data_IF_825954650965
#
_entry.id   IF_825954650965
#
_cell.length_a   1.000
_cell.length_b   1.000
_cell.length_c   1.000
_cell.angle_alpha   90.00
_cell.angle_beta   90.00
_cell.angle_gamma   90.00
#
_symmetry.space_group_name_H-M   'P 1'
#
loop_
_entity.id
_entity.type
_entity.pdbx_description
1 polymer ?
#
# COMPACT_ATOMS: atom_id res chain seq x y z
N UNK A 1 -26.68 13.88 5.25
CA UNK A 1 -27.38 13.23 6.23
C UNK A 1 -27.88 12.14 5.52
N UNK A 2 -28.56 12.08 4.53
CA UNK A 2 -29.28 10.66 3.89
C UNK A 2 -27.91 10.32 2.66
N UNK A 3 -26.54 11.78 2.04
CA UNK A 3 -25.52 10.81 1.70
C UNK A 3 -24.88 10.09 2.43
N UNK A 4 -24.65 9.68 4.01
CA UNK A 4 -23.53 9.24 4.96
C UNK A 4 -24.31 7.43 5.16
N UNK A 5 -26.00 7.43 4.67
CA UNK A 5 -26.36 6.64 5.00
C UNK A 5 -26.37 5.66 3.88
N UNK A 6 -25.96 5.91 2.62
CA UNK A 6 -25.60 5.25 1.68
C UNK A 6 -24.41 4.42 1.66
N UNK A 7 -23.61 5.24 1.87
CA UNK A 7 -22.43 5.07 2.10
C UNK A 7 -21.84 3.86 3.39
N UNK A 8 -22.56 3.81 4.24
CA UNK A 8 -22.50 2.55 5.42
C UNK A 8 -23.02 1.15 5.02
N UNK A 9 -23.58 1.29 3.90
CA UNK A 9 -24.03 -0.04 3.50
C UNK A 9 -23.64 -0.41 2.01
N UNK A 10 -22.30 0.34 1.57
CA UNK A 10 -21.55 0.07 0.68
C UNK A 10 -19.96 -0.60 0.98
N UNK A 11 -20.38 -0.69 2.36
CA UNK A 11 -18.62 -1.24 3.12
C UNK A 11 -18.74 -2.12 4.28
N UNK A 12 -19.96 -2.05 4.64
CA UNK A 12 -19.97 -2.62 6.13
C UNK A 12 -20.59 -3.58 6.09
N UNK A 13 -20.46 -4.82 6.55
CA UNK A 13 -20.53 -5.86 7.21
C UNK A 13 -20.65 -7.26 6.05
N UNK A 14 -19.08 -7.88 6.59
CA UNK A 14 -18.82 -8.85 6.42
C UNK A 14 -17.71 -9.51 7.52
N UNK A 15 -17.67 -9.22 8.29
CA UNK A 15 -17.15 -9.55 9.46
C UNK A 15 -16.49 -11.42 9.97
N UNK A 16 -15.50 -11.59 9.94
CA UNK A 16 -14.33 -12.58 10.85
C UNK A 16 -13.43 -12.77 10.97
N UNK A 17 -12.26 -12.17 12.00
CA UNK A 17 -10.87 -12.81 12.44
C UNK A 17 -9.64 -12.24 11.55
N UNK A 18 -9.24 -11.80 13.03
CA UNK A 18 -7.81 -11.63 12.86
C UNK A 18 -7.10 -11.06 12.23
N UNK A 19 -6.40 -9.52 12.34
CA UNK A 19 -4.79 -8.84 11.93
C UNK A 19 -4.54 -8.25 13.17
N UNK A 20 -3.99 -8.96 14.68
CA UNK A 20 -3.10 -7.99 15.18
C UNK A 20 -1.80 -7.21 14.06
N UNK A 21 -1.19 -6.47 14.54
CA UNK A 21 0.06 -5.62 14.21
C UNK A 21 0.26 -4.97 12.46
N UNK A 22 0.55 -3.76 12.64
CA UNK A 22 1.55 -2.98 13.29
C UNK A 22 1.43 -1.39 12.55
N UNK A 23 1.02 -0.99 13.45
CA UNK A 23 1.40 0.88 13.52
C UNK A 23 2.74 0.85 13.37
N UNK A 24 3.27 1.04 12.02
CA UNK A 24 4.58 1.66 11.76
C UNK A 24 5.69 0.98 12.62
N UNK A 25 5.88 -0.23 12.65
CA UNK A 25 6.70 -1.00 12.85
C UNK A 25 7.54 -1.66 11.56
N UNK A 26 8.88 -1.60 11.15
CA UNK A 26 8.71 -2.10 10.05
C UNK A 26 8.84 -3.59 10.24
N UNK A 27 7.67 -4.36 10.14
CA UNK A 27 7.53 -5.86 11.04
C UNK A 27 7.70 -6.74 10.25
N UNK A 28 9.47 -6.97 9.76
CA UNK A 28 10.09 -8.16 9.45
C UNK A 28 9.51 -9.60 9.88
N UNK A 29 8.50 -10.07 9.09
CA UNK A 29 7.61 -11.43 9.44
C UNK A 29 8.77 -12.31 9.49
N UNK A 30 8.33 -12.87 10.63
CA UNK A 30 9.10 -14.30 10.80
C UNK A 30 7.98 -15.96 10.65
N UNK A 31 8.51 -16.50 10.04
CA UNK A 31 7.02 -17.90 9.43
C UNK A 31 6.77 -18.21 11.02
N UNK A 32 5.71 -18.13 11.06
CA UNK A 32 4.87 -18.98 12.52
C UNK A 32 4.45 -20.41 11.28
N UNK A 33 4.54 -21.54 11.45
CA UNK A 33 3.83 -22.65 10.87
C UNK A 33 2.72 -22.80 11.33
N UNK A 34 1.52 -22.77 10.25
CA UNK A 34 0.50 -23.41 10.25
C UNK A 34 0.56 -24.62 8.91
N UNK A 35 0.89 -25.53 9.41
CA UNK A 35 0.78 -27.09 8.82
C UNK A 35 -0.82 -26.82 7.98
N UNK A 36 -0.78 -26.60 6.41
CA UNK A 36 -2.08 -27.24 5.89
C UNK A 36 -1.38 -27.63 4.64
N UNK A 37 -1.26 -29.32 4.82
CA UNK A 37 -1.15 -29.82 3.18
C UNK A 37 -2.35 -30.08 2.91
N UNK A 38 -2.82 -29.75 1.06
CA UNK A 38 -3.42 -30.89 0.62
C UNK A 38 -2.38 -30.76 -0.79
N UNK A 39 -1.60 -32.16 -0.90
CA UNK A 39 -1.27 -32.75 -1.96
C UNK A 39 -1.48 -32.35 -3.21
N UNK A 40 -0.32 -31.85 -4.11
CA UNK A 40 -1.02 -31.62 -5.51
C UNK A 40 0.47 -31.79 -6.85
N UNK A 41 1.08 -32.41 -6.38
CA UNK A 41 2.07 -32.59 -8.05
C UNK A 41 2.52 -31.34 -8.95
N UNK A 42 3.39 -31.86 -9.73
CA UNK A 42 4.70 -31.21 -10.31
C UNK A 42 4.43 -29.85 -11.18
N UNK A 43 3.87 -28.81 -11.31
CA UNK A 43 3.78 -28.20 -12.40
C UNK A 43 5.77 -26.93 -12.59
N UNK A 44 6.26 -27.83 -13.84
CA UNK A 44 7.32 -27.02 -14.43
C UNK A 44 6.72 -26.38 -15.49
N UNK A 45 6.89 -24.61 -14.80
CA UNK A 45 6.93 -23.31 -15.74
C UNK A 45 8.41 -22.34 -15.91
N UNK A 46 9.07 -22.76 -17.26
CA UNK A 46 10.00 -21.84 -17.34
C UNK A 46 9.20 -20.15 -18.32
N UNK A 47 9.71 -19.11 -17.15
CA UNK A 47 9.36 -17.97 -18.34
C UNK A 47 10.66 -17.76 -18.80
N UNK A 48 10.63 -17.71 -20.20
CA UNK A 48 11.97 -17.37 -20.97
C UNK A 48 11.09 -16.26 -21.90
N UNK A 49 12.07 -14.94 -21.34
CA UNK A 49 11.68 -13.56 -21.89
C UNK A 49 11.76 -13.01 -23.68
N UNK A 50 11.66 -12.01 -23.75
CA UNK A 50 10.92 -10.70 -24.80
C UNK A 50 9.70 -10.90 -25.02
N UNK A 51 9.47 -9.47 -25.65
CA UNK A 51 9.71 -8.16 -26.68
C UNK A 51 9.09 -6.94 -26.70
N UNK A 52 9.40 -5.42 -26.58
CA UNK A 52 9.74 -5.35 -27.59
C UNK A 52 8.79 -4.75 -28.75
N UNK A 53 8.81 -3.31 -28.50
CA UNK A 53 8.09 -2.49 -29.58
C UNK A 53 7.06 -2.08 -28.64
N UNK A 54 6.85 -0.41 -29.83
CA UNK A 54 7.55 0.50 -30.35
C UNK A 54 7.33 2.32 -30.74
N UNK A 55 7.99 2.90 -31.09
CA UNK A 55 7.75 4.17 -30.80
C UNK A 55 6.29 4.56 -31.53
N UNK A 56 6.24 6.00 -30.85
CA UNK A 56 5.29 7.35 -31.62
C UNK A 56 5.82 8.63 -31.67
N UNK A 57 6.21 9.45 -33.03
CA UNK A 57 6.61 10.66 -33.17
C UNK A 57 5.06 11.13 -32.84
N UNK A 58 5.11 12.30 -32.17
CA UNK A 58 4.14 14.01 -32.25
C UNK A 58 4.99 15.02 -31.59
N UNK A 59 5.52 16.04 -32.88
CA UNK A 59 5.68 16.73 -33.15
C UNK A 59 4.49 18.62 -31.90
N UNK A 60 5.55 19.16 -31.56
CA UNK A 60 5.37 20.48 -31.20
C UNK A 60 4.46 21.27 -30.86
N UNK A 61 5.17 22.36 -29.80
CA UNK A 61 4.52 23.29 -28.86
C UNK A 61 5.55 24.12 -28.44
N UNK A 62 5.90 25.32 -28.40
CA UNK A 62 7.05 26.07 -28.28
C UNK A 62 6.57 26.89 -26.82
N UNK A 63 7.39 27.17 -25.55
CA UNK A 63 8.24 27.95 -24.88
C UNK A 63 6.71 28.16 -23.42
N UNK A 64 6.58 27.83 -22.29
CA UNK A 64 7.03 28.48 -20.91
C UNK A 64 7.95 28.13 -20.15
N UNK A 65 8.66 29.00 -19.76
CA UNK A 65 10.09 29.53 -18.53
C UNK A 65 9.64 29.52 -17.63
N UNK A 66 9.76 28.68 -16.46
CA UNK A 66 9.93 29.09 -15.20
C UNK A 66 10.03 28.02 -14.15
N UNK A 67 11.26 27.60 -13.76
CA UNK A 67 11.37 27.08 -12.30
C UNK A 67 11.34 25.70 -11.63
N UNK A 68 12.29 24.63 -12.61
CA UNK A 68 12.43 23.09 -12.22
C UNK A 68 13.88 23.22 -11.16
N UNK A 69 13.07 22.33 -10.58
CA UNK A 69 14.41 21.81 -9.46
C UNK A 69 13.73 19.91 -10.21
N UNK A 70 14.43 19.56 -11.04
CA UNK A 70 15.70 19.08 -10.96
C UNK A 70 15.65 17.77 -10.03
N UNK A 71 16.01 16.60 -10.13
CA UNK A 71 15.95 15.73 -11.10
C UNK A 71 14.97 14.45 -11.67
N UNK A 72 15.27 14.22 -12.71
CA UNK A 72 14.74 12.69 -13.60
C UNK A 72 15.42 11.60 -12.85
N UNK A 73 14.95 10.46 -12.87
CA UNK A 73 15.45 9.39 -12.97
C UNK A 73 17.10 8.79 -13.41
N UNK A 74 17.31 8.62 -12.67
CA UNK A 74 19.05 7.91 -13.17
C UNK A 74 18.79 6.45 -12.98
N UNK A 75 18.89 5.58 -13.97
CA UNK A 75 19.77 4.00 -13.48
C UNK A 75 20.86 4.34 -13.45
N UNK A 76 20.93 4.83 -11.88
CA UNK A 76 22.45 4.56 -11.44
C UNK A 76 21.92 3.07 -10.55
N UNK A 77 22.99 2.33 -10.19
CA UNK A 77 23.06 1.25 -9.14
C UNK A 77 23.15 1.89 -7.55
N UNK A 78 22.12 2.90 -7.79
CA UNK A 78 21.61 3.34 -6.02
C UNK A 78 21.00 2.26 -5.38
N UNK A 79 21.22 1.66 -4.39
CA UNK A 79 20.23 0.88 -3.64
C UNK A 79 18.93 1.64 -2.83
N UNK A 80 17.97 1.11 -2.93
CA UNK A 80 16.67 1.96 -2.83
C UNK A 80 16.68 2.05 -1.58
N UNK A 81 15.57 3.11 -0.78
CA UNK A 81 16.26 3.54 0.53
C UNK A 81 15.29 2.49 1.30
N UNK A 82 14.84 1.31 0.83
CA UNK A 82 14.80 0.27 1.68
C UNK A 82 16.10 -0.65 1.65
N UNK A 83 16.75 -0.79 0.74
CA UNK A 83 18.30 -1.61 0.87
C UNK A 83 18.74 -0.53 1.78
N UNK A 84 19.38 0.84 1.55
CA UNK A 84 19.67 1.24 2.82
C UNK A 84 19.28 1.20 4.17
N UNK A 85 17.95 1.43 4.51
CA UNK A 85 17.64 1.13 5.64
C UNK A 85 17.41 0.07 6.46
N UNK A 86 17.68 -1.16 5.26
CA UNK A 86 17.96 -2.63 6.10
C UNK A 86 18.99 -3.12 6.35
N UNK A 87 20.08 -2.53 5.61
CA UNK A 87 21.17 -2.51 5.61
C UNK A 87 22.06 -1.72 6.67
N UNK A 88 21.18 -0.70 7.62
CA UNK A 88 21.50 0.38 8.68
C UNK A 88 21.07 -0.56 9.67
N UNK A 89 19.81 -1.07 9.54
CA UNK A 89 18.99 -1.66 10.89
C UNK A 89 19.89 -3.14 10.73
N UNK A 90 20.31 -3.69 9.93
CA UNK A 90 21.20 -4.90 10.29
C UNK A 90 22.48 -4.49 11.14
N UNK A 91 23.23 -3.60 10.78
CA UNK A 91 24.26 -3.31 11.01
C UNK A 91 24.27 -2.75 12.92
N UNK A 92 23.13 -2.40 12.84
CA UNK A 92 23.44 -1.99 14.46
C UNK A 92 23.04 -3.80 15.38
N UNK A 93 23.02 -4.44 14.83
CA UNK A 93 22.73 -5.94 15.77
C UNK A 93 22.03 -6.16 16.81
N UNK A 94 20.96 -5.30 16.73
CA UNK A 94 19.64 -5.16 17.79
C UNK A 94 19.24 -6.43 17.92
N UNK A 95 18.99 -6.82 16.71
CA UNK A 95 17.88 -8.54 16.70
C UNK A 95 18.25 -9.05 15.97
N UNK A 96 18.22 -10.39 16.22
CA UNK A 96 18.71 -11.55 15.36
C UNK A 96 17.47 -12.08 14.56
N UNK A 97 17.65 -10.75 13.68
CA UNK A 97 16.90 -10.79 11.96
C UNK A 97 17.56 -11.12 11.19
N UNK A 98 16.61 -11.50 9.52
CA UNK A 98 17.19 -12.33 9.02
C UNK A 98 17.23 -10.84 7.31
N UNK A 99 18.12 -10.51 7.45
CA UNK A 99 18.29 -9.00 6.41
C UNK A 99 17.65 -9.12 5.24
N UNK A 100 16.74 -10.01 4.32
CA UNK A 100 16.41 -10.32 3.23
C UNK A 100 15.06 -10.22 3.47
N UNK A 101 14.38 -10.21 5.19
CA UNK A 101 12.78 -10.11 5.35
C UNK A 101 12.57 -8.64 5.15
N UNK A 102 13.43 -7.46 5.89
CA UNK A 102 13.23 -6.38 5.70
C UNK A 102 12.98 -5.51 4.71
N UNK A 103 14.05 -5.72 3.66
CA UNK A 103 13.73 -5.08 2.09
C UNK A 103 12.74 -5.49 1.69
N UNK A 104 12.41 -6.85 1.56
CA UNK A 104 11.01 -7.14 0.97
C UNK A 104 9.51 -6.62 1.57
N UNK A 105 9.91 -6.91 2.69
CA UNK A 105 8.35 -5.73 3.50
C UNK A 105 8.35 -4.26 3.86
N UNK A 106 9.72 -3.72 3.40
CA UNK A 106 9.66 -1.79 3.14
C UNK A 106 8.94 -1.91 1.42
N UNK A 107 9.68 -2.68 0.71
CA UNK A 107 8.95 -2.60 -0.46
C UNK A 107 7.81 -3.22 -1.28
N UNK A 108 7.02 -3.81 -0.68
CA UNK A 108 6.20 -4.01 -0.27
C UNK A 108 4.86 -2.96 0.55
N UNK A 109 5.51 -1.88 1.16
CA UNK A 109 5.24 -1.03 2.26
C UNK A 109 5.07 0.13 1.20
N UNK A 110 6.31 0.66 0.56
CA UNK A 110 5.99 1.33 -0.71
C UNK A 110 5.13 1.44 -1.87
N UNK A 111 5.36 -0.07 -1.95
CA UNK A 111 4.38 -0.60 -3.24
C UNK A 111 2.56 -0.21 -3.50
N UNK A 112 2.40 -0.16 -1.96
CA UNK A 112 1.07 -0.48 -1.17
C UNK A 112 0.28 1.53 -1.23
N UNK A 113 1.24 2.80 -1.23
CA UNK A 113 1.01 3.97 -1.54
C UNK A 113 2.13 4.44 -2.09
N UNK A 114 2.04 4.46 -3.50
CA UNK A 114 3.12 4.89 -4.54
C UNK A 114 3.51 6.52 -4.28
N UNK A 115 2.39 7.16 -3.94
CA UNK A 115 2.05 8.51 -3.92
C UNK A 115 2.61 8.78 -2.65
N UNK A 116 3.18 7.80 -1.69
CA UNK A 116 3.49 8.26 -0.14
C UNK A 116 5.09 8.58 0.03
N UNK A 117 5.63 7.63 -1.06
CA UNK A 117 7.13 7.36 -1.44
C UNK A 117 7.95 8.11 -1.00
N UNK A 118 7.71 9.27 -1.31
CA UNK A 118 9.02 10.56 -1.21
C UNK A 118 8.89 10.84 0.90
N UNK A 119 7.87 10.45 1.11
CA UNK A 119 7.92 10.85 2.70
C UNK A 119 8.35 9.61 3.64
N UNK A 120 7.98 8.77 3.10
CA UNK A 120 8.45 6.92 3.47
C UNK A 120 10.19 6.95 3.13
N UNK A 121 10.53 7.81 2.39
CA UNK A 121 11.88 7.88 1.88
C UNK A 121 12.50 9.09 3.03
N UNK A 122 12.28 10.05 2.96
CA UNK A 122 12.34 11.39 4.08
C UNK A 122 11.85 10.65 5.56
N UNK A 123 11.71 9.87 5.88
CA UNK A 123 11.37 9.09 7.12
C UNK A 123 12.58 7.91 7.42
N UNK A 124 12.58 7.16 6.47
CA UNK A 124 14.05 6.23 6.32
C UNK A 124 15.59 6.69 6.51
N UNK A 125 15.20 7.65 5.49
CA UNK A 125 16.27 8.88 5.54
C UNK A 125 16.99 9.22 7.03
N UNK A 126 16.11 10.03 7.73
CA UNK A 126 16.36 10.68 9.33
C UNK A 126 16.82 9.12 9.75
N UNK A 127 15.97 7.80 9.89
CA UNK A 127 16.35 6.86 10.91
C UNK A 127 17.76 6.29 10.39
N UNK A 128 18.69 6.39 9.39
CA UNK A 128 19.37 5.94 9.27
C UNK A 128 20.92 6.57 10.15
N UNK A 129 20.46 8.24 10.03
CA UNK A 129 20.98 9.11 11.39
C UNK A 129 21.08 9.27 12.59
N UNK A 130 20.10 7.78 12.68
CA UNK A 130 20.07 7.99 14.26
C UNK A 130 21.27 7.33 14.95
N UNK A 131 21.32 7.19 16.66
CA UNK A 131 22.19 6.25 16.97
C UNK A 131 21.41 5.11 17.18
N UNK A 132 22.45 4.21 17.26
CA UNK A 132 22.00 2.25 17.53
C UNK A 132 20.85 2.71 18.95
N UNK A 133 21.64 3.74 20.07
CA UNK A 133 20.85 3.85 21.50
C UNK A 133 19.36 4.35 21.29
N UNK A 134 18.85 4.60 20.16
CA UNK A 134 17.05 5.32 19.86
C UNK A 134 16.56 3.75 18.78
N UNK A 135 17.25 2.57 19.28
CA UNK A 135 16.40 1.64 18.50
C UNK A 135 16.51 0.34 19.53
N UNK A 136 15.72 -0.40 19.88
CA UNK A 136 15.31 -1.44 20.52
C UNK A 136 14.84 -2.70 19.81
N UNK A 137 15.38 -4.05 20.50
CA UNK A 137 14.17 -5.16 19.68
C UNK A 137 13.10 -5.69 21.33
N UNK A 138 11.94 -5.47 20.43
CA UNK A 138 10.67 -5.61 21.26
C UNK A 138 10.17 -6.97 20.34
N UNK A 139 9.78 -7.93 20.73
CA UNK A 139 9.33 -9.04 20.51
C UNK A 139 10.26 -10.33 18.76
N UNK A 140 11.25 -9.60 19.06
CA UNK A 140 12.23 -9.83 17.57
C UNK A 140 11.58 -8.78 16.50
N UNK A 141 11.57 -7.41 16.91
CA UNK A 141 11.00 -6.64 16.19
C UNK A 141 12.34 -5.47 16.27
N UNK A 142 12.70 -4.68 15.59
CA UNK A 142 13.59 -3.40 15.58
C UNK A 142 12.36 -2.57 15.67
N UNK A 143 12.33 -1.73 17.19
CA UNK A 143 11.64 -0.54 16.61
C UNK A 143 12.67 0.75 17.56
N UNK A 144 11.80 1.93 17.20
CA UNK A 144 12.53 3.35 17.00
C UNK A 144 12.11 3.96 17.91
N UNK A 145 12.52 4.16 19.09
CA UNK A 145 12.67 4.74 20.58
C UNK A 145 12.94 6.13 20.74
N UNK A 146 13.47 6.64 19.48
CA UNK A 146 13.79 7.65 19.53
C UNK A 146 12.95 9.05 19.38
N UNK A 147 12.97 10.23 19.51
CA UNK A 147 11.99 11.36 18.74
C UNK A 147 12.19 12.17 17.72
N UNK A 148 13.83 12.08 17.46
CA UNK A 148 14.01 12.91 16.56
C UNK A 148 13.34 12.81 14.92
N UNK A 149 12.74 11.85 14.44
CA UNK A 149 12.35 11.12 13.57
C UNK A 149 10.61 11.66 13.31
N UNK A 150 10.04 12.18 14.41
CA UNK A 150 9.01 12.00 14.88
C UNK A 150 7.89 12.59 13.55
N UNK A 151 8.57 14.11 13.10
CA UNK A 151 8.03 14.54 12.39
C UNK A 151 7.65 14.02 10.95
N UNK A 152 8.96 13.34 10.55
CA UNK A 152 8.96 12.43 9.33
C UNK A 152 7.66 11.35 9.13
N UNK A 153 8.01 10.47 10.31
CA UNK A 153 7.27 9.25 10.67
C UNK A 153 5.53 10.00 10.90
N UNK A 154 5.52 10.92 11.45
CA UNK A 154 4.48 11.58 11.45
C UNK A 154 3.76 11.94 10.17
N UNK A 155 4.60 12.54 9.55
CA UNK A 155 4.04 12.94 7.66
C UNK A 155 3.82 11.81 7.04
N UNK A 156 4.63 10.69 7.22
CA UNK A 156 4.43 9.26 6.39
C UNK A 156 2.84 8.22 7.06
N UNK A 157 2.63 8.51 8.00
CA UNK A 157 1.36 8.42 8.82
C UNK A 157 0.12 8.85 8.36
N UNK A 158 0.51 10.04 8.08
CA UNK A 158 -0.48 11.18 7.77
C UNK A 158 -0.98 10.95 6.11
N UNK A 159 0.19 10.75 5.50
CA UNK A 159 -0.07 10.70 4.32
C UNK A 159 -0.70 9.14 3.81
N UNK A 160 -0.27 7.67 4.58
CA UNK A 160 -1.05 6.68 4.49
C UNK A 160 -2.66 6.67 5.00
N UNK A 161 -2.95 7.71 5.82
CA UNK A 161 -4.46 7.77 6.05
C UNK A 161 -5.19 8.53 5.39
N UNK A 162 -4.61 10.31 5.53
CA UNK A 162 -5.11 11.51 4.38
C UNK A 162 -4.68 11.62 3.24
N UNK A 163 -4.17 10.65 2.79
CA UNK A 163 -3.32 11.06 1.07
C UNK A 163 -2.38 12.37 1.75
N UNK A 164 -1.73 12.50 0.72
CA UNK A 164 -0.48 13.31 1.04
C UNK A 164 -0.77 14.81 0.08
N UNK A 165 -0.48 16.05 0.76
CA UNK A 165 -1.17 17.47 1.09
C UNK A 165 -1.29 18.33 -0.44
N UNK A 166 -0.92 17.64 -1.17
CA UNK A 166 -1.25 18.29 -2.78
C UNK A 166 -2.72 17.86 -2.88
N UNK A 167 -2.77 16.42 -2.38
CA UNK A 167 -3.86 15.66 -2.74
C UNK A 167 -3.84 14.34 -3.56
N UNK A 168 -4.52 12.98 -3.35
CA UNK A 168 -4.55 11.76 -4.38
C UNK A 168 -4.20 11.78 -5.36
N UNK A 169 -3.65 10.80 -6.08
CA UNK A 169 -3.02 11.09 -7.54
C UNK A 169 -4.82 10.59 -8.19
N UNK A 170 -4.76 10.62 -9.55
CA UNK A 170 -6.05 10.32 -9.99
C UNK A 170 -6.35 8.81 -9.86
N UNK A 171 -7.31 8.41 -9.24
CA UNK A 171 -7.74 7.00 -9.09
C UNK A 171 -9.09 6.67 -9.89
N UNK A 172 -8.90 7.31 -11.22
CA UNK A 172 -9.70 6.56 -12.10
C UNK A 172 -9.26 5.41 -12.66
N UNK A 173 -8.15 5.12 -12.66
CA UNK A 173 -7.72 3.79 -13.40
C UNK A 173 -8.00 2.77 -12.28
N UNK A 174 -7.83 2.86 -11.00
CA UNK A 174 -7.69 1.89 -9.98
C UNK A 174 -9.14 1.69 -9.85
N UNK A 175 -10.05 2.52 -9.83
CA UNK A 175 -11.70 2.56 -10.22
C UNK A 175 -12.05 1.53 -10.96
N UNK A 176 -11.62 1.95 -12.48
CA UNK A 176 -11.75 1.14 -13.54
C UNK A 176 -11.26 -0.38 -13.78
N UNK A 177 -10.03 -0.79 -13.21
CA UNK A 177 -9.59 -1.74 -12.97
C UNK A 177 -10.65 -2.80 -11.88
N UNK A 178 -10.43 -2.32 -10.72
CA UNK A 178 -11.45 -3.15 -9.76
C UNK A 178 -12.81 -2.98 -9.75
N UNK A 179 -13.54 -2.00 -10.60
CA UNK A 179 -15.06 -2.46 -11.25
C UNK A 179 -14.89 -3.49 -12.55
N UNK A 180 -13.81 -3.61 -13.61
CA UNK A 180 -13.82 -4.44 -14.14
C UNK A 180 -13.70 -6.12 -13.80
N UNK A 181 -13.12 -6.38 -13.02
CA UNK A 181 -12.60 -7.14 -11.96
C UNK A 181 -14.07 -7.90 -11.78
N UNK A 182 -14.73 -7.20 -11.12
CA UNK A 182 -15.85 -7.22 -10.26
C UNK A 182 -17.28 -7.24 -11.72
N UNK A 183 -17.01 -6.69 -12.71
CA UNK A 183 -17.98 -6.92 -14.05
C UNK A 183 -18.61 -7.66 -14.13
N UNK A 184 -18.28 -9.11 -13.94
CA UNK A 184 -19.31 -10.19 -14.12
C UNK A 184 -19.63 -10.67 -13.32
N UNK A 185 -20.30 -10.10 -12.42
CA UNK A 185 -21.00 -10.34 -11.16
C UNK A 185 -22.50 -10.00 -10.97
N UNK A 186 -23.30 -10.46 -10.09
CA UNK A 186 -24.73 -10.04 -10.30
C UNK A 186 -24.57 -9.27 -9.26
N UNK A 187 -24.07 -9.10 -8.53
CA UNK A 187 -24.14 -6.98 -7.42
C UNK A 187 -23.26 -6.68 -8.01
N UNK A 188 -22.72 -6.00 -8.66
CA UNK A 188 -21.66 -5.31 -9.39
C UNK A 188 -22.63 -4.09 -9.94
N UNK A 189 -22.78 -3.24 -9.26
CA UNK A 189 -23.27 -1.54 -9.27
C UNK A 189 -23.01 -0.76 -10.76
N UNK A 190 -23.78 -1.09 -11.60
CA UNK A 190 -23.98 0.18 -13.36
C UNK A 190 -22.94 1.43 -12.91
N UNK A 191 -22.87 1.91 -11.82
CA UNK A 191 -22.25 3.21 -11.27
C UNK A 191 -20.71 2.65 -10.99
N UNK A 192 -20.28 1.34 -10.70
CA UNK A 192 -19.14 1.00 -9.83
C UNK A 192 -18.03 1.80 -10.08
N UNK A 193 -17.84 3.00 -11.42
CA UNK A 193 -17.02 3.78 -11.34
C UNK A 193 -16.55 4.83 -10.58
N UNK A 194 -17.62 5.50 -10.76
CA UNK A 194 -18.04 6.76 -9.84
C UNK A 194 -18.41 6.74 -8.63
N UNK A 195 -19.11 5.39 -7.89
CA UNK A 195 -19.38 5.01 -6.93
C UNK A 195 -18.00 4.63 -5.89
N UNK A 196 -16.81 4.70 -6.66
CA UNK A 196 -15.43 3.93 -6.53
C UNK A 196 -14.66 5.83 -5.75
N UNK A 197 -15.09 6.35 -7.12
CA UNK A 197 -13.96 7.65 -6.71
C UNK A 197 -15.51 8.26 -5.32
N UNK A 198 -16.47 8.35 -5.75
CA UNK A 198 -17.46 8.96 -4.72
C UNK A 198 -16.78 8.14 -3.48
N UNK A 199 -16.41 7.10 -3.17
CA UNK A 199 -16.43 6.62 -1.77
C UNK A 199 -14.94 6.96 -1.21
N UNK A 200 -14.39 6.69 -2.02
CA UNK A 200 -12.76 7.77 -1.73
C UNK A 200 -12.43 8.92 -1.44
N UNK A 201 -13.40 10.06 -2.26
CA UNK A 201 -13.56 11.20 -1.92
C UNK A 201 -14.29 11.86 -0.70
N UNK A 202 -15.55 10.72 -0.24
CA UNK A 202 -15.64 10.93 0.61
C UNK A 202 -15.19 10.43 2.29
N UNK A 203 -14.46 9.86 2.19
CA UNK A 203 -13.40 9.21 3.76
C UNK A 203 -12.99 10.56 4.16
N UNK A 204 -13.61 11.39 4.08
CA UNK A 204 -12.84 12.73 5.31
C UNK A 204 -11.90 12.22 6.13
N UNK A 205 -10.65 12.62 6.32
CA UNK A 205 -9.85 12.30 7.11
C UNK A 205 -9.09 10.68 6.84
N UNK A 206 -9.98 9.98 6.09
CA UNK A 206 -9.40 8.86 5.84
C UNK A 206 -9.42 8.50 4.25
N UNK A 207 -8.84 9.30 3.35
CA UNK A 207 -8.84 9.13 2.07
C UNK A 207 -8.19 8.38 1.39
N UNK A 208 -6.56 8.72 2.44
CA UNK A 208 -5.51 7.62 1.44
C UNK A 208 -6.06 6.54 2.02
N UNK A 209 -5.99 5.90 3.28
CA UNK A 209 -6.33 4.77 3.61
C UNK A 209 -7.47 3.68 2.79
N UNK A 210 -8.15 4.59 2.36
CA UNK A 210 -9.53 4.49 1.11
C UNK A 210 -8.51 3.74 -0.31
N UNK A 211 -7.76 5.03 -0.53
CA UNK A 211 -7.28 5.07 -1.68
C UNK A 211 -6.35 4.04 -1.74
N UNK A 212 -5.67 3.38 -0.52
CA UNK A 212 -4.53 2.29 -0.44
C UNK A 212 -5.39 0.81 -0.85
N UNK A 213 -6.88 0.92 -0.13
CA UNK A 213 -7.20 -0.33 -0.39
C UNK A 213 -7.94 -0.56 -1.80
N UNK A 214 -8.50 0.49 -2.45
CA UNK A 214 -8.88 0.75 -4.24
C UNK A 214 -7.49 -0.01 -4.83
N UNK A 215 -6.46 0.68 -4.33
CA UNK A 215 -5.31 0.19 -4.91
C UNK A 215 -5.19 -0.89 -5.10
N UNK A 216 -5.45 -1.55 -4.06
CA UNK A 216 -5.24 -2.79 -4.37
C UNK A 216 -5.79 -4.02 -4.67
N UNK A 217 -7.04 -3.23 -4.44
CA UNK A 217 -8.02 -4.18 -5.09
C UNK A 217 -7.93 -4.31 -6.51
N UNK A 218 -7.61 -3.10 -7.04
CA UNK A 218 -7.48 -2.88 -8.62
C UNK A 218 -6.40 -3.71 -9.27
N UNK A 219 -5.57 -4.58 -8.18
CA UNK A 219 -4.69 -5.63 -9.10
C UNK A 219 -5.23 -6.57 -8.83
N UNK A 220 -6.24 -7.46 -7.87
CA UNK A 220 -6.80 -8.65 -8.01
C UNK A 220 -7.57 -8.63 -8.93
N UNK A 221 -7.09 -10.17 -9.25
CA UNK A 221 -7.81 -10.72 -10.66
C UNK A 221 -9.45 -11.08 -10.97
N UNK A 222 -9.95 -11.22 -11.38
CA UNK A 222 -11.85 -11.54 -11.47
C UNK A 222 -12.33 -12.04 -10.53
N UNK A 223 -11.22 -13.85 -10.36
CA UNK A 223 -11.90 -14.77 -9.77
C UNK A 223 -11.64 -14.35 -8.07
N UNK A 224 -10.82 -13.59 -7.49
CA UNK A 224 -10.64 -12.95 -6.16
C UNK A 224 -12.38 -12.21 -5.51
N UNK A 225 -13.31 -12.16 -7.01
CA UNK A 225 -14.54 -11.47 -6.52
C UNK A 225 -15.52 -12.43 -6.04
N UNK A 226 -16.31 -11.86 -5.32
CA UNK A 226 -17.57 -12.98 -5.18
C UNK A 226 -18.96 -11.81 -4.79
N UNK A 227 -19.90 -12.11 -4.56
CA UNK A 227 -20.90 -11.83 -4.11
C UNK A 227 -21.51 -12.04 -2.90
N UNK A 228 -20.96 -11.53 -1.81
CA UNK A 228 -21.58 -11.57 -0.33
C UNK A 228 -22.58 -10.96 -0.45
N UNK A 229 -23.96 -12.04 0.36
CA UNK A 229 -24.89 -11.49 0.95
C UNK A 229 -26.18 -10.79 0.51
N UNK A 230 -26.17 -10.82 -0.86
CA UNK A 230 -26.52 -9.88 -1.54
C UNK A 230 -26.38 -8.07 -1.62
N UNK A 231 -24.66 -7.89 -1.52
CA UNK A 231 -24.15 -6.75 -1.58
C UNK A 231 -23.82 -6.35 -2.20
N UNK A 232 -22.78 -5.99 -2.50
CA UNK A 232 -21.69 -5.63 -3.26
C UNK A 232 -20.78 -6.19 -3.69
N UNK A 233 -19.87 -6.02 -4.90
CA UNK A 233 -18.67 -7.06 -4.87
C UNK A 233 -17.79 -7.27 -3.95
N UNK A 234 -17.26 -8.07 -3.23
CA UNK A 234 -16.12 -8.01 -1.93
C UNK A 234 -14.72 -9.13 -2.63
N UNK A 235 -13.46 -8.74 -2.14
CA UNK A 235 -12.53 -9.66 -3.15
C UNK A 235 -12.44 -11.14 -1.60
N UNK A 236 -12.19 -11.75 -2.08
CA UNK A 236 -12.21 -12.91 -0.83
C UNK A 236 -10.50 -13.15 -0.42
N UNK A 237 -9.61 -12.63 -1.26
CA UNK A 237 -8.01 -12.74 -1.20
C UNK A 237 -7.94 -11.60 0.34
N UNK A 238 -6.76 -12.68 1.15
CA UNK A 238 -6.47 -12.33 2.07
C UNK A 238 -5.23 -10.79 1.96
N UNK A 239 -4.72 -11.18 0.61
CA UNK A 239 -3.71 -10.34 0.24
C UNK A 239 -4.47 -8.45 -0.07
N UNK A 240 -5.60 -8.45 -0.05
CA UNK A 240 -6.09 -6.49 -0.20
C UNK A 240 -6.09 -6.35 1.51
N UNK A 241 -6.32 -7.72 2.58
CA UNK A 241 -6.98 -7.33 3.68
C UNK A 241 -6.18 -6.12 4.76
N UNK A 242 -5.09 -6.27 4.43
CA UNK A 242 -4.43 -5.12 4.85
C UNK A 242 -4.95 -3.63 5.08
N UNK A 243 -5.21 -3.37 3.64
CA UNK A 243 -5.91 -1.98 2.92
C UNK A 243 -7.16 -1.72 3.79
N UNK A 244 -7.83 -2.56 4.04
CA UNK A 244 -9.21 -2.30 4.59
C UNK A 244 -9.32 -2.25 5.42
N UNK A 245 -8.27 -2.98 6.72
CA UNK A 245 -7.78 -3.03 7.90
C UNK A 245 -7.51 -1.73 8.18
N UNK A 246 -6.78 -1.35 7.51
CA UNK A 246 -5.87 0.42 7.61
C UNK A 246 -7.26 1.38 7.63
N UNK A 247 -8.31 1.24 6.65
CA UNK A 247 -9.14 1.99 6.74
C UNK A 247 -10.76 1.92 7.42
N UNK A 248 -10.60 0.78 8.08
CA UNK A 248 -11.15 0.52 9.18
C UNK A 248 -10.59 1.20 10.31
N UNK A 249 -9.49 0.96 11.24
CA UNK A 249 -8.57 1.55 11.72
C UNK A 249 -8.89 2.97 11.51
N UNK A 250 -9.04 3.76 10.64
CA UNK A 250 -8.51 4.99 10.23
C UNK A 250 -9.81 5.93 10.76
N UNK A 251 -11.27 5.29 10.42
CA UNK A 251 -12.55 5.61 10.22
C UNK A 251 -12.98 5.22 11.86
N UNK A 252 -12.80 3.87 12.54
CA UNK A 252 -12.51 3.67 14.07
C UNK A 252 -12.16 4.68 15.15
N UNK A 253 -11.30 5.71 14.68
CA UNK A 253 -10.72 6.62 15.28
C UNK A 253 -10.41 8.05 14.97
N UNK A 254 -11.18 8.20 13.89
CA UNK A 254 -11.57 9.14 13.83
C UNK A 254 -12.73 10.03 14.66
N UNK A 255 -12.49 11.65 14.85
CA UNK A 255 -13.04 12.23 16.68
C UNK A 255 -14.45 12.52 16.00
#
# INVERSE_FOLDING_TARGET
MEALEHMKNLWVVGSLAVAALAMVGVGCGGDEETTFDPTGGPGTSTSQGGAGGSGGDGTGGDAGAGGGTGGAGGEGGGTSACVGYCEYLDSLEICDSEPGSCVASCEEQEGVAPWCDPLADAYYACMIQEPASNFSCVEGFVEHVGDACNAERSASQSCMFQGPPEGLPDMTADCQALCNGAAGLPCAPDDCVQSCLDGITASAGCRGAMAIHVHCLAREPAEAFECSGGATPQVTSAECAAGLSTYQFCISNLP
#
